data_IF_373331977186
#
_entry.id   IF_373331977186
#
_cell.length_a   1.000
_cell.length_b   1.000
_cell.length_c   1.000
_cell.angle_alpha   90.00
_cell.angle_beta   90.00
_cell.angle_gamma   90.00
#
_symmetry.space_group_name_H-M   'P 1'
#
loop_
_entity.id
_entity.type
_entity.pdbx_description
1 polymer ?
#
# COMPACT_ATOMS: atom_id res chain seq x y z
N UNK A 1 -5.37 19.31 -35.11
CA UNK A 1 -5.10 21.04 -35.23
C UNK A 1 -6.27 20.83 -36.20
N UNK A 2 -7.07 20.33 -37.21
CA UNK A 2 -8.27 20.71 -37.49
C UNK A 2 -9.81 20.92 -36.72
N UNK A 3 -9.66 20.79 -36.08
CA UNK A 3 -10.56 20.31 -34.45
C UNK A 3 -11.08 21.24 -33.45
N UNK A 4 -9.29 22.16 -33.70
CA UNK A 4 -9.21 23.63 -32.49
C UNK A 4 -8.83 22.76 -31.16
N UNK A 5 -8.37 21.43 -30.84
CA UNK A 5 -8.13 20.47 -29.32
C UNK A 5 -6.57 20.43 -29.53
N UNK A 6 -6.14 20.92 -28.70
CA UNK A 6 -4.35 20.61 -27.69
C UNK A 6 -4.03 19.25 -28.24
N UNK A 7 -2.90 19.04 -28.53
CA UNK A 7 -2.36 17.42 -28.91
C UNK A 7 -2.71 17.08 -27.04
N UNK A 8 -2.36 17.70 -26.01
CA UNK A 8 -2.21 17.64 -24.78
C UNK A 8 -3.57 16.38 -24.20
N UNK A 9 -4.83 17.75 -24.44
CA UNK A 9 -6.60 17.60 -24.19
C UNK A 9 -6.50 16.07 -25.07
N UNK A 10 -6.21 15.59 -26.45
CA UNK A 10 -6.42 14.83 -26.91
C UNK A 10 -5.76 13.58 -26.64
N UNK A 11 -4.43 13.32 -25.63
CA UNK A 11 -4.08 12.63 -25.73
C UNK A 11 -4.33 12.09 -23.98
N UNK A 12 -4.74 12.89 -22.91
CA UNK A 12 -5.35 13.18 -21.85
C UNK A 12 -7.08 12.24 -22.17
N UNK A 13 -7.70 12.85 -22.77
CA UNK A 13 -9.13 11.93 -23.21
C UNK A 13 -8.76 10.48 -23.97
N UNK A 14 -8.02 10.39 -24.91
CA UNK A 14 -7.23 8.85 -25.04
C UNK A 14 -7.09 8.12 -23.92
N UNK A 15 -6.12 8.43 -22.78
CA UNK A 15 -5.90 7.67 -21.63
C UNK A 15 -7.07 7.55 -20.92
N UNK A 16 -7.59 8.60 -20.87
CA UNK A 16 -9.23 8.07 -20.17
C UNK A 16 -9.85 7.35 -20.62
N UNK A 17 -10.22 6.51 -21.78
CA UNK A 17 -10.58 6.14 -23.00
C UNK A 17 -10.10 4.35 -22.82
N UNK A 18 -8.73 4.55 -22.53
CA UNK A 18 -8.29 3.18 -22.40
C UNK A 18 -7.80 2.35 -20.96
N UNK A 19 -8.27 3.58 -20.26
CA UNK A 19 -8.35 3.62 -18.77
C UNK A 19 -9.53 2.33 -18.48
N UNK A 20 -10.42 2.49 -18.97
CA UNK A 20 -11.13 1.52 -18.70
C UNK A 20 -11.36 0.35 -19.75
N UNK A 21 -10.49 -0.11 -20.87
CA UNK A 21 -10.13 -0.90 -21.74
C UNK A 21 -10.19 -1.99 -21.07
N UNK A 22 -10.43 -3.59 -21.22
CA UNK A 22 -9.88 -4.68 -21.23
C UNK A 22 -8.25 -4.71 -21.25
N UNK A 23 -7.61 -4.14 -22.01
CA UNK A 23 -5.94 -4.13 -22.12
C UNK A 23 -5.60 -3.36 -21.31
N UNK A 24 -5.78 -2.05 -20.68
CA UNK A 24 -5.54 -1.77 -19.77
C UNK A 24 -3.86 -1.99 -18.82
N UNK A 25 -4.05 -2.79 -18.42
CA UNK A 25 -2.84 -3.46 -18.06
C UNK A 25 -1.84 -3.58 -18.42
N UNK A 26 -2.19 -4.05 -19.50
CA UNK A 26 -1.23 -4.40 -20.58
C UNK A 26 -0.78 -2.58 -21.32
N UNK A 27 -1.33 -2.23 -21.61
CA UNK A 27 -1.21 -0.63 -21.84
C UNK A 27 -0.37 -0.16 -21.16
N UNK A 28 -0.73 -0.34 -19.65
CA UNK A 28 0.06 0.19 -18.47
C UNK A 28 1.62 -0.19 -18.76
N UNK A 29 1.75 -1.43 -18.57
CA UNK A 29 2.62 -2.06 -18.47
C UNK A 29 3.90 -2.06 -20.05
N UNK A 30 3.32 -1.37 -20.67
CA UNK A 30 4.18 -1.26 -22.04
C UNK A 30 4.35 0.16 -21.78
N UNK A 31 3.55 1.39 -21.20
CA UNK A 31 3.65 2.63 -21.48
C UNK A 31 4.78 3.08 -19.86
N UNK A 32 4.92 2.14 -18.81
CA UNK A 32 5.70 2.49 -17.40
C UNK A 32 7.14 2.21 -17.52
N UNK A 33 7.79 1.97 -18.65
CA UNK A 33 9.06 1.80 -18.63
C UNK A 33 9.52 3.38 -19.50
N UNK A 34 8.58 3.80 -20.42
CA UNK A 34 8.74 4.85 -21.32
C UNK A 34 8.80 6.41 -19.92
N UNK A 35 7.04 6.35 -19.48
CA UNK A 35 6.71 7.60 -18.74
C UNK A 35 8.02 8.27 -17.66
N UNK A 36 8.75 7.72 -17.51
CA UNK A 36 9.56 8.38 -16.52
C UNK A 36 11.10 9.02 -17.28
N UNK A 37 11.42 8.52 -18.50
CA UNK A 37 12.04 9.23 -19.32
C UNK A 37 11.15 10.57 -20.21
N UNK A 38 10.03 10.51 -20.53
CA UNK A 38 9.00 11.40 -21.45
C UNK A 38 8.89 12.39 -20.10
N UNK A 39 8.71 12.15 -18.54
CA UNK A 39 8.53 12.86 -17.78
C UNK A 39 9.81 13.66 -17.58
N UNK A 40 10.77 13.49 -17.47
CA UNK A 40 11.99 13.99 -17.29
C UNK A 40 13.03 14.71 -18.45
N UNK A 41 11.70 14.55 -19.58
CA UNK A 41 12.03 15.23 -20.93
C UNK A 41 10.90 16.41 -20.59
N UNK A 42 10.30 16.06 -20.15
CA UNK A 42 9.40 17.41 -19.98
C UNK A 42 9.40 18.58 -18.83
N UNK A 43 9.70 18.36 -17.57
CA UNK A 43 10.28 18.21 -16.68
C UNK A 43 11.47 19.98 -17.21
N UNK A 44 12.57 19.31 -18.09
CA UNK A 44 13.67 20.14 -18.73
C UNK A 44 13.31 20.97 -19.24
N UNK A 45 12.54 20.80 -20.23
CA UNK A 45 11.83 21.58 -21.36
C UNK A 45 10.34 22.89 -20.49
N UNK A 46 10.22 22.39 -19.79
CA UNK A 46 9.75 23.44 -18.73
C UNK A 46 10.57 24.21 -17.79
N UNK A 47 11.63 23.72 -17.88
CA UNK A 47 12.53 24.17 -16.52
C UNK A 47 12.71 25.17 -17.72
N UNK A 48 13.76 24.94 -18.71
CA UNK A 48 13.93 25.52 -19.09
C UNK A 48 13.49 26.70 -20.17
N UNK A 49 12.07 26.62 -19.86
CA UNK A 49 10.83 27.81 -20.15
C UNK A 49 10.92 29.22 -18.90
N UNK A 50 11.31 28.94 -18.07
CA UNK A 50 11.47 29.71 -16.91
C UNK A 50 12.60 30.70 -16.68
N UNK A 51 12.11 32.30 -17.19
CA UNK A 51 13.08 32.92 -16.86
C UNK A 51 13.20 33.81 -15.86
N UNK A 52 14.78 32.96 -15.77
CA UNK A 52 15.03 33.34 -14.15
C UNK A 52 15.75 34.56 -13.49
N UNK A 53 15.82 35.29 -14.60
CA UNK A 53 16.55 37.04 -14.87
C UNK A 53 14.82 37.66 -14.32
N UNK A 54 14.37 36.97 -15.03
CA UNK A 54 12.73 37.85 -14.87
C UNK A 54 12.37 37.89 -13.31
N UNK A 55 12.56 36.61 -12.92
CA UNK A 55 11.89 36.23 -11.14
C UNK A 55 12.72 36.79 -10.44
N UNK A 56 14.05 37.04 -10.80
CA UNK A 56 15.12 37.56 -9.56
C UNK A 56 14.72 39.27 -9.78
N UNK A 57 14.42 39.80 -10.51
CA UNK A 57 13.76 41.39 -10.54
C UNK A 57 13.07 41.13 -9.61
N UNK A 58 12.20 40.68 -9.22
CA UNK A 58 10.73 41.25 -8.21
C UNK A 58 10.65 39.39 -7.06
N UNK A 59 11.97 39.18 -6.33
CA UNK A 59 12.02 38.24 -5.66
C UNK A 59 10.67 37.73 -4.93
N UNK A 60 10.33 38.96 -3.90
CA UNK A 60 9.46 39.18 -2.89
C UNK A 60 8.13 38.65 -3.51
N UNK A 61 7.68 39.32 -4.50
CA UNK A 61 6.43 39.12 -5.37
C UNK A 61 6.20 37.49 -5.65
N UNK A 62 6.93 37.16 -6.39
CA UNK A 62 7.26 35.79 -6.61
C UNK A 62 7.56 34.93 -5.89
N UNK A 63 8.14 35.18 -4.44
CA UNK A 63 7.91 34.19 -3.38
C UNK A 63 6.24 34.71 -2.64
N UNK A 64 5.71 35.68 -2.83
CA UNK A 64 4.25 35.42 -2.28
C UNK A 64 3.13 34.66 -2.99
N UNK A 65 2.95 34.74 -4.18
CA UNK A 65 2.45 34.03 -5.24
C UNK A 65 2.70 32.86 -5.15
N UNK A 66 4.36 31.93 -4.82
CA UNK A 66 3.94 30.99 -4.39
C UNK A 66 3.56 30.47 -3.05
N UNK A 67 3.99 30.87 -1.78
CA UNK A 67 3.61 31.17 -0.78
C UNK A 67 1.61 30.77 -0.77
N UNK A 68 1.68 32.15 -1.62
CA UNK A 68 -0.27 32.20 -1.66
C UNK A 68 -0.99 30.74 -2.31
N UNK A 69 -0.54 30.21 -3.54
CA UNK A 69 -0.92 29.33 -4.37
C UNK A 69 -0.97 28.20 -3.15
N UNK A 70 0.05 28.12 -2.75
CA UNK A 70 0.39 26.23 -1.48
C UNK A 70 -0.68 26.53 -0.76
N UNK A 71 -0.33 27.66 0.24
CA UNK A 71 -1.37 27.79 1.57
C UNK A 71 -2.83 27.82 1.08
N UNK A 72 -3.60 28.57 -0.12
CA UNK A 72 -4.68 28.04 -0.42
C UNK A 72 -5.02 27.02 -0.30
N UNK A 73 -4.05 26.02 -1.25
CA UNK A 73 -4.53 24.74 -1.98
C UNK A 73 -4.52 23.96 -0.60
N UNK A 74 -3.30 24.07 0.62
CA UNK A 74 -3.86 23.37 1.50
C UNK A 74 -4.87 24.07 2.52
N UNK A 75 -5.30 25.25 2.18
CA UNK A 75 -6.65 25.36 3.28
C UNK A 75 -7.61 24.67 2.76
N UNK A 76 -7.91 24.45 1.19
CA UNK A 76 -8.67 23.66 0.39
C UNK A 76 -8.63 22.53 0.89
N UNK A 77 -7.99 22.14 0.70
CA UNK A 77 -8.07 20.61 0.64
C UNK A 77 -7.68 19.56 2.15
N UNK A 78 -7.11 20.72 3.10
CA UNK A 78 -7.63 20.15 4.53
C UNK A 78 -8.90 20.15 5.02
N UNK A 79 -9.48 21.85 4.55
CA UNK A 79 -11.17 21.76 5.22
C UNK A 79 -12.17 20.54 4.35
N UNK A 80 -11.48 20.45 2.39
CA UNK A 80 -12.07 18.65 2.23
C UNK A 80 -11.94 17.79 3.11
N UNK A 81 -10.82 17.76 3.13
CA UNK A 81 -10.85 16.30 3.92
C UNK A 81 -11.19 15.99 5.37
N UNK A 82 -11.30 17.09 6.03
CA UNK A 82 -12.44 17.43 6.99
C UNK A 82 -14.18 17.02 6.70
N UNK A 83 -14.55 17.79 5.85
CA UNK A 83 -15.64 17.75 5.18
C UNK A 83 -16.19 16.35 4.77
N UNK A 84 -15.45 15.08 4.41
CA UNK A 84 -15.09 14.06 4.54
C UNK A 84 -15.04 13.04 5.14
N UNK A 85 -15.05 13.48 6.41
CA UNK A 85 -14.57 13.08 7.88
C UNK A 85 -13.35 12.24 7.66
N UNK A 86 -12.44 12.74 6.99
CA UNK A 86 -11.09 12.00 7.38
C UNK A 86 -10.63 12.92 8.54
N UNK A 87 -9.89 11.68 9.13
CA UNK A 87 -9.02 12.41 10.17
C UNK A 87 -7.86 13.37 9.94
N UNK A 88 -7.87 14.17 11.50
CA UNK A 88 -7.30 15.53 11.30
C UNK A 88 -5.67 15.36 10.90
N UNK A 89 -4.75 14.06 11.05
CA UNK A 89 -3.44 13.50 10.97
C UNK A 89 -3.24 13.32 9.04
N UNK A 90 -4.38 12.84 8.97
CA UNK A 90 -4.59 12.49 7.28
C UNK A 90 -4.86 13.34 6.97
N UNK A 91 -5.65 14.06 7.07
CA UNK A 91 -5.73 15.78 6.11
C UNK A 91 -4.82 16.69 6.35
N UNK A 92 -3.76 16.25 7.19
CA UNK A 92 -2.96 17.52 7.05
C UNK A 92 -2.05 16.50 5.92
N UNK A 93 -1.57 15.70 5.94
CA UNK A 93 -0.76 14.59 5.08
C UNK A 93 -1.37 14.89 4.47
N UNK A 94 -2.45 14.70 3.22
CA UNK A 94 -2.75 14.84 2.14
C UNK A 94 -2.41 15.78 1.78
N UNK A 95 -3.55 17.44 2.42
CA UNK A 95 -3.03 18.55 2.00
C UNK A 95 -1.86 18.82 2.26
N UNK A 96 -1.08 18.60 2.58
CA UNK A 96 0.49 19.76 1.93
C UNK A 96 1.25 18.16 1.35
N UNK A 97 0.75 17.34 0.88
CA UNK A 97 1.11 15.74 -0.27
C UNK A 97 0.49 16.45 -1.82
N UNK A 98 -0.73 16.91 -1.54
CA UNK A 98 -1.21 17.52 -2.60
C UNK A 98 -1.56 18.93 -2.68
N UNK A 99 -0.84 19.98 -2.16
CA UNK A 99 -0.74 21.09 -2.37
C UNK A 99 0.12 22.35 -3.27
N UNK A 100 0.94 21.15 -3.93
CA UNK A 100 1.79 21.97 -5.33
C UNK A 100 1.26 22.48 -6.27
N UNK A 101 1.59 23.04 -7.25
CA UNK A 101 0.75 23.27 -8.59
C UNK A 101 1.06 21.79 -9.52
N UNK A 102 -0.15 21.34 -10.16
CA UNK A 102 -0.04 20.42 -11.02
C UNK A 102 0.39 20.80 -12.29
N UNK A 103 0.73 19.70 -12.88
CA UNK A 103 1.50 19.76 -14.45
C UNK A 103 0.31 19.97 -15.38
N UNK A 104 -0.85 20.11 -15.28
CA UNK A 104 -2.10 20.71 -16.00
C UNK A 104 -1.99 22.00 -16.18
N UNK A 105 -1.82 22.93 -14.96
CA UNK A 105 -1.34 24.26 -15.28
C UNK A 105 -0.44 24.48 -15.86
N UNK A 106 0.46 23.94 -16.93
CA UNK A 106 1.03 24.20 -17.58
C UNK A 106 0.33 24.24 -19.13
N UNK A 107 -0.41 23.10 -19.17
CA UNK A 107 -1.31 23.01 -21.03
C UNK A 107 -2.21 24.05 -20.42
N UNK A 108 -3.06 24.30 -19.50
CA UNK A 108 -3.90 25.44 -19.23
C UNK A 108 -3.84 26.44 -19.19
N UNK A 109 -2.00 27.05 -19.00
CA UNK A 109 -1.93 28.17 -19.57
C UNK A 109 -1.36 28.89 -20.38
N UNK A 110 -0.90 27.30 -21.11
CA UNK A 110 -0.17 27.38 -22.84
C UNK A 110 -1.57 27.24 -23.76
N UNK A 111 -2.76 26.73 -23.61
CA UNK A 111 -4.16 27.09 -24.36
C UNK A 111 -4.55 28.27 -24.13
N UNK A 112 -4.33 28.73 -22.55
CA UNK A 112 -4.78 30.04 -22.62
C UNK A 112 -3.66 30.95 -23.36
N UNK A 113 -2.74 31.00 -23.51
CA UNK A 113 -2.23 31.91 -23.91
C UNK A 113 -2.83 31.72 -25.65
N UNK A 114 -2.31 31.13 -26.58
CA UNK A 114 -3.02 30.21 -27.46
C UNK A 114 -3.94 30.75 -28.38
N UNK A 115 -5.08 31.23 -26.98
CA UNK A 115 -6.65 31.74 -27.51
C UNK A 115 -6.40 33.29 -26.95
N UNK A 116 -5.20 33.74 -26.96
CA UNK A 116 -5.11 35.50 -26.35
C UNK A 116 -5.96 35.58 -24.99
N UNK A 117 -6.44 34.63 -23.92
CA UNK A 117 -6.83 34.90 -22.83
C UNK A 117 -5.74 35.47 -21.67
N UNK A 118 -4.91 34.85 -21.94
CA UNK A 118 -3.55 35.50 -21.30
C UNK A 118 -2.62 36.09 -21.36
N UNK A 119 -2.00 37.31 -21.12
CA UNK A 119 -0.64 38.14 -21.66
C UNK A 119 0.68 36.80 -21.05
N UNK A 120 1.49 36.82 -21.56
CA UNK A 120 3.43 35.97 -21.84
C UNK A 120 3.50 36.61 -20.63
N UNK A 121 3.54 37.78 -19.91
CA UNK A 121 4.15 37.53 -18.35
C UNK A 121 3.32 37.11 -17.55
N UNK A 122 2.30 36.56 -17.18
CA UNK A 122 1.28 35.79 -16.98
C UNK A 122 2.00 34.75 -16.76
N UNK A 123 1.64 33.90 -18.28
CA UNK A 123 1.87 32.86 -18.66
C UNK A 123 3.37 32.41 -17.82
N UNK A 124 4.67 32.91 -18.21
CA UNK A 124 5.68 32.86 -17.60
C UNK A 124 5.91 32.76 -16.16
N UNK A 125 4.91 33.96 -15.60
CA UNK A 125 5.04 34.04 -14.01
C UNK A 125 4.21 32.96 -13.51
N UNK A 126 3.36 31.97 -13.86
CA UNK A 126 2.43 31.17 -13.62
C UNK A 126 3.30 29.84 -13.81
N UNK A 127 3.95 29.47 -14.23
CA UNK A 127 4.74 28.20 -15.15
C UNK A 127 5.49 28.25 -13.91
N UNK A 128 6.57 29.57 -13.92
CA UNK A 128 7.49 29.41 -12.74
C UNK A 128 6.86 29.13 -11.26
N UNK A 129 5.91 29.69 -11.36
CA UNK A 129 5.13 29.42 -9.84
C UNK A 129 4.81 27.78 -9.26
N UNK A 130 4.13 27.25 -10.03
CA UNK A 130 3.81 26.01 -10.83
C UNK A 130 4.89 25.35 -10.61
N UNK A 131 6.13 25.63 -11.29
CA UNK A 131 7.57 24.90 -11.54
C UNK A 131 8.23 24.55 -9.47
N UNK A 132 7.69 25.92 -9.30
CA UNK A 132 8.52 26.28 -7.68
C UNK A 132 7.65 25.43 -6.44
N UNK A 133 6.28 25.48 -6.75
CA UNK A 133 5.62 24.71 -5.86
C UNK A 133 6.18 23.26 -5.95
N UNK A 134 6.32 22.92 -7.18
CA UNK A 134 6.74 21.59 -7.60
C UNK A 134 7.94 21.42 -6.63
N UNK A 135 8.72 21.95 -6.74
CA UNK A 135 10.49 21.70 -6.07
C UNK A 135 10.01 21.57 -4.17
N UNK A 136 9.25 22.46 -3.92
CA UNK A 136 9.08 22.54 -3.00
C UNK A 136 8.23 21.36 -2.03
N UNK A 137 7.94 20.11 -2.87
CA UNK A 137 6.95 19.71 -2.37
C UNK A 137 7.76 18.51 -2.13
N UNK A 138 9.19 17.80 -1.50
CA UNK A 138 9.94 17.51 -0.85
C UNK A 138 10.10 18.04 0.95
N UNK A 139 9.92 18.98 0.70
CA UNK A 139 9.91 20.09 2.03
C UNK A 139 8.47 19.82 2.50
N UNK A 140 7.58 20.03 2.22
CA UNK A 140 6.07 20.21 2.06
C UNK A 140 5.60 19.02 2.93
N UNK A 141 5.93 18.08 2.23
CA UNK A 141 5.63 16.92 2.78
C UNK A 141 6.40 16.56 3.60
N UNK A 142 7.80 16.44 4.52
CA UNK A 142 8.11 16.86 5.59
C UNK A 142 7.25 17.30 6.46
N UNK A 143 7.20 18.62 6.11
CA UNK A 143 6.25 19.20 7.34
C UNK A 143 5.16 18.85 7.69
N UNK A 144 4.05 18.93 6.78
CA UNK A 144 3.14 17.90 6.85
C UNK A 144 3.05 16.79 7.70
N UNK A 145 4.49 16.08 7.84
CA UNK A 145 4.01 14.92 8.30
C UNK A 145 4.93 14.81 9.93
N UNK A 146 5.86 16.36 9.85
CA UNK A 146 6.34 16.80 11.18
C UNK A 146 4.57 17.44 11.86
N UNK A 147 4.17 18.15 11.18
CA UNK A 147 2.91 18.68 11.46
C UNK A 147 1.95 17.87 12.40
N UNK A 148 1.39 16.57 11.31
CA UNK A 148 0.50 15.32 11.79
C UNK A 148 1.46 15.02 12.63
N UNK A 149 2.38 14.89 13.39
CA UNK A 149 3.00 14.10 14.47
C UNK A 149 2.60 14.66 15.58
N UNK A 150 2.49 16.07 15.70
CA UNK A 150 1.86 17.15 16.62
C UNK A 150 0.63 16.98 17.43
N UNK A 151 -0.61 16.00 16.47
CA UNK A 151 -1.67 16.27 16.54
C UNK A 151 -2.40 15.04 17.25
N UNK A 152 -3.12 14.53 18.33
CA UNK A 152 -3.33 13.66 18.70
C UNK A 152 -3.97 12.24 17.63
N UNK A 153 -3.21 11.11 18.03
CA UNK A 153 -3.59 10.19 17.25
C UNK A 153 -5.03 10.16 17.04
N UNK A 154 -5.46 10.09 15.59
CA UNK A 154 -6.86 9.32 15.20
C UNK A 154 -7.83 8.30 15.83
N UNK A 155 -8.91 8.73 15.94
CA UNK A 155 -9.84 8.20 16.80
C UNK A 155 -9.79 6.40 16.18
N UNK A 156 -9.31 6.29 15.01
CA UNK A 156 -8.72 5.17 14.91
C UNK A 156 -7.72 3.95 15.07
N UNK A 157 -6.63 5.21 15.37
CA UNK A 157 -5.62 4.66 16.13
C UNK A 157 -5.35 4.62 17.85
N UNK A 158 -6.34 5.44 18.18
CA UNK A 158 -7.01 5.49 19.37
C UNK A 158 -7.94 3.64 19.49
N UNK A 159 -8.83 3.83 18.78
CA UNK A 159 -9.56 2.33 18.51
C UNK A 159 -8.64 1.15 18.49
N UNK A 160 -7.80 1.20 17.86
CA UNK A 160 -6.72 -0.19 17.18
C UNK A 160 -5.59 -0.07 18.54
N UNK A 161 -5.18 0.88 19.47
CA UNK A 161 -4.78 0.90 20.75
C UNK A 161 -5.63 0.53 22.14
N UNK A 162 -6.71 0.57 21.83
CA UNK A 162 -7.36 0.25 23.07
C UNK A 162 -8.01 -1.36 22.69
N UNK A 163 -8.13 -1.49 21.62
CA UNK A 163 -8.56 -2.83 21.14
C UNK A 163 -8.02 -4.15 21.78
N UNK A 164 -6.52 -3.30 22.06
CA UNK A 164 -5.10 -4.35 22.73
C UNK A 164 -5.16 -4.63 24.05
N UNK A 165 -5.79 -3.85 24.76
CA UNK A 165 -6.28 -4.10 25.92
C UNK A 165 -7.71 -3.68 26.57
N UNK A 166 -8.32 -4.61 27.28
CA UNK A 166 -9.49 -3.99 28.46
C UNK A 166 -9.62 -3.17 28.97
N UNK A 167 -10.90 -2.99 29.41
CA UNK A 167 -10.92 -1.80 30.58
C UNK A 167 -10.08 -2.03 31.88
N UNK A 168 -9.72 -3.04 32.08
CA UNK A 168 -9.26 -3.72 33.11
C UNK A 168 -7.36 -3.22 32.98
N UNK A 169 -7.00 -3.01 31.53
CA UNK A 169 -5.42 -3.35 31.68
C UNK A 169 -5.25 -4.99 31.30
N UNK A 170 -5.71 -5.91 30.94
CA UNK A 170 -5.66 -7.18 30.66
C UNK A 170 -5.30 -7.20 29.23
N UNK A 171 -4.57 -8.21 28.60
CA UNK A 171 -4.52 -8.34 26.77
C UNK A 171 -5.66 -8.56 26.41
N UNK A 172 -6.87 -7.64 26.10
CA UNK A 172 -7.99 -7.81 25.28
C UNK A 172 -7.69 -9.02 23.80
N UNK A 173 -6.49 -8.65 23.41
CA UNK A 173 -6.07 -9.69 22.24
C UNK A 173 -5.35 -10.08 21.88
N UNK A 174 -4.78 -11.40 22.17
CA UNK A 174 -3.77 -12.48 21.88
C UNK A 174 -3.13 -12.72 20.81
N UNK A 175 -4.31 -12.39 19.71
CA UNK A 175 -3.46 -13.07 18.57
C UNK A 175 -3.87 -12.02 17.57
N UNK A 176 -2.91 -11.26 16.07
CA UNK A 176 -3.12 -11.14 15.31
C UNK A 176 -3.00 -11.55 13.88
N UNK A 177 -4.00 -11.26 13.12
CA UNK A 177 -3.93 -12.03 11.97
C UNK A 177 -4.08 -10.69 10.93
N UNK A 178 -2.55 -10.63 9.54
CA UNK A 178 -2.49 -10.21 8.84
C UNK A 178 -2.88 -10.65 7.48
N UNK A 179 -3.29 -10.12 7.17
CA UNK A 179 -4.25 -10.50 5.36
C UNK A 179 -5.58 -11.47 5.32
N UNK A 180 -6.74 -10.02 5.34
CA UNK A 180 -7.38 -11.15 6.10
C UNK A 180 -8.70 -11.05 4.95
N UNK A 181 -8.13 -12.00 3.68
CA UNK A 181 -8.36 -12.67 2.76
C UNK A 181 -9.11 -14.19 2.93
N UNK A 182 -9.13 -14.55 2.12
CA UNK A 182 -9.69 -16.30 2.12
C UNK A 182 -9.56 -16.78 3.25
N UNK A 183 -8.28 -16.70 3.45
CA UNK A 183 -7.91 -17.89 4.31
C UNK A 183 -7.27 -16.82 6.06
N UNK A 184 -7.36 -15.70 5.90
CA UNK A 184 -7.39 -14.81 7.32
C UNK A 184 -8.77 -14.81 7.73
N UNK A 185 -9.49 -14.85 6.70
CA UNK A 185 -11.31 -14.56 7.40
C UNK A 185 -11.15 -16.37 7.95
N UNK A 186 -10.68 -17.06 7.57
CA UNK A 186 -11.15 -18.82 7.80
C UNK A 186 -10.56 -18.94 9.50
N UNK A 187 -9.07 -18.55 9.07
CA UNK A 187 -7.88 -18.34 10.74
C UNK A 187 -8.91 -17.24 11.11
N UNK A 188 -9.22 -16.24 11.37
CA UNK A 188 -9.91 -15.38 12.60
C UNK A 188 -11.32 -16.06 13.02
N UNK A 189 -11.93 -16.93 11.98
CA UNK A 189 -13.15 -17.06 12.09
C UNK A 189 -13.31 -18.07 13.54
N UNK A 190 -11.99 -19.06 12.89
CA UNK A 190 -12.15 -20.39 14.07
C UNK A 190 -10.90 -19.90 15.65
N UNK A 191 -10.25 -18.94 15.47
CA UNK A 191 -9.62 -18.44 16.14
C UNK A 191 -10.98 -17.48 17.05
N UNK A 192 -11.90 -17.02 16.70
CA UNK A 192 -13.28 -16.69 17.47
C UNK A 192 -13.88 -17.49 17.85
N UNK A 193 -14.19 -18.25 17.13
CA UNK A 193 -15.21 -19.49 17.90
C UNK A 193 -14.52 -20.55 19.09
N UNK A 194 -13.03 -20.59 19.15
CA UNK A 194 -12.43 -21.13 19.82
C UNK A 194 -12.15 -19.82 21.31
N UNK A 195 -12.46 -18.80 21.00
CA UNK A 195 -12.89 -17.80 22.29
C UNK A 195 -11.36 -17.26 22.20
N UNK A 196 -10.29 -17.18 21.43
CA UNK A 196 -9.23 -16.11 21.49
C UNK A 196 -9.60 -14.94 20.75
N UNK A 197 -9.14 -13.43 21.28
CA UNK A 197 -9.83 -12.68 21.33
C UNK A 197 -8.50 -12.44 19.70
N UNK A 198 -8.75 -11.98 19.45
CA UNK A 198 -7.63 -11.47 17.73
C UNK A 198 -8.06 -10.43 17.32
N UNK A 199 -7.49 -9.36 16.13
CA UNK A 199 -7.65 -8.18 15.14
C UNK A 199 -7.01 -8.75 14.12
N UNK A 200 -7.25 -8.52 12.98
CA UNK A 200 -7.00 -8.47 12.03
C UNK A 200 -6.74 -6.94 11.05
N UNK A 201 -5.65 -7.20 10.38
CA UNK A 201 -5.33 -6.30 9.50
C UNK A 201 -5.45 -6.74 8.08
N UNK A 202 -5.65 -5.34 7.27
CA UNK A 202 -5.72 -6.11 5.90
C UNK A 202 -5.39 -4.74 5.14
N UNK A 203 -4.79 -4.53 3.85
CA UNK A 203 -4.01 -3.59 2.89
C UNK A 203 -5.21 -3.10 1.87
N UNK A 204 -5.94 -4.35 2.00
CA UNK A 204 -7.60 -3.95 0.46
C UNK A 204 -8.92 -2.89 1.62
N UNK A 205 -8.53 -2.32 0.91
CA UNK A 205 -9.54 -0.65 2.10
C UNK A 205 -11.28 -1.64 1.70
N UNK A 206 -11.60 -2.30 0.91
CA UNK A 206 -13.07 -2.88 0.59
C UNK A 206 -13.24 -4.00 0.80
N UNK A 207 -12.02 -4.83 1.61
CA UNK A 207 -12.20 -5.93 1.94
C UNK A 207 -12.27 -6.11 3.70
N UNK A 208 -11.68 -4.66 4.21
CA UNK A 208 -11.80 -4.01 5.65
C UNK A 208 -12.75 -3.80 5.91
N UNK A 209 -13.84 -3.07 4.96
CA UNK A 209 -14.78 -2.05 5.28
C UNK A 209 -16.19 -3.28 5.11
N UNK A 210 -16.11 -4.63 4.17
CA UNK A 210 -17.03 -5.25 4.00
C UNK A 210 -17.02 -6.42 5.34
N UNK A 211 -15.57 -7.14 5.77
CA UNK A 211 -15.47 -7.90 7.13
C UNK A 211 -16.39 -7.18 7.90
N UNK A 212 -15.91 -5.66 8.16
CA UNK A 212 -16.08 -4.83 9.91
C UNK A 212 -17.56 -4.87 9.90
N UNK A 213 -18.65 -5.13 8.38
CA UNK A 213 -19.88 -4.85 8.27
C UNK A 213 -20.59 -6.00 8.76
N UNK A 214 -19.94 -7.39 8.72
CA UNK A 214 -20.40 -8.63 9.05
C UNK A 214 -19.68 -8.78 10.78
N UNK A 215 -18.87 -7.58 11.40
CA UNK A 215 -18.80 -7.56 12.59
C UNK A 215 -17.27 -8.27 12.96
N UNK A 216 -16.67 -8.26 11.96
CA UNK A 216 -15.53 -8.98 12.44
C UNK A 216 -14.38 -8.08 12.57
N UNK A 217 -13.04 -8.12 13.21
CA UNK A 217 -11.95 -6.92 13.57
C UNK A 217 -11.38 -6.94 12.98
N UNK A 218 -11.80 -6.21 11.57
CA UNK A 218 -10.66 -5.96 10.81
C UNK A 218 -10.44 -4.63 10.59
N UNK A 219 -9.08 -4.19 10.31
CA UNK A 219 -8.71 -2.73 10.32
C UNK A 219 -7.71 -2.14 9.43
N UNK A 220 -7.80 -1.12 8.89
CA UNK A 220 -7.27 -1.04 7.19
C UNK A 220 -5.80 -0.84 8.37
N UNK A 221 -4.81 -1.68 7.67
CA UNK A 221 -3.24 -1.48 7.47
C UNK A 221 -2.43 -2.32 6.79
N UNK A 222 -1.22 -1.97 6.45
CA UNK A 222 -0.19 -2.70 6.47
C UNK A 222 0.93 -3.31 7.16
N UNK A 223 0.74 -4.53 7.76
CA UNK A 223 1.58 -5.14 8.54
C UNK A 223 3.38 -4.91 8.18
N UNK A 224 3.66 -4.36 7.28
CA UNK A 224 4.70 -4.29 6.92
C UNK A 224 5.44 -2.74 7.31
N UNK A 225 4.53 -1.91 7.91
CA UNK A 225 4.49 -0.39 8.31
C UNK A 225 5.01 -0.90 9.64
N UNK A 226 6.05 -0.21 9.69
CA UNK A 226 6.82 -0.27 11.37
C UNK A 226 5.76 0.51 12.33
N UNK A 227 5.18 1.75 11.70
CA UNK A 227 4.11 2.65 12.52
C UNK A 227 3.33 1.74 12.74
N UNK A 228 2.80 1.02 12.16
CA UNK A 228 1.34 0.26 12.47
C UNK A 228 2.16 -0.82 13.94
N UNK A 229 3.03 -1.53 13.94
CA UNK A 229 3.41 -2.55 14.40
C UNK A 229 4.43 -1.93 15.98
N UNK A 230 4.13 -0.79 16.09
CA UNK A 230 5.27 0.38 17.44
C UNK A 230 5.41 -0.49 18.56
N UNK A 231 6.01 -0.92 19.29
CA UNK A 231 6.69 -2.05 20.16
C UNK A 231 6.11 -1.67 21.18
N UNK A 232 4.88 -1.24 21.25
CA UNK A 232 3.71 -0.93 22.62
C UNK A 232 2.91 -1.89 21.86
N UNK A 233 2.32 -1.75 20.98
CA UNK A 233 1.19 -2.42 20.56
C UNK A 233 1.15 -3.79 20.05
N UNK A 234 2.40 -4.43 20.11
CA UNK A 234 2.51 -5.90 19.89
C UNK A 234 2.91 -6.38 21.34
N UNK A 235 2.81 -5.68 22.48
CA UNK A 235 3.05 -6.35 24.12
C UNK A 235 2.33 -7.25 24.42
N UNK A 236 1.73 -7.41 24.31
CA UNK A 236 0.27 -8.48 25.05
C UNK A 236 -0.61 -9.66 23.48
N UNK A 237 0.34 -9.34 22.54
CA UNK A 237 0.73 -10.60 21.61
C UNK A 237 1.30 -11.60 21.65
N UNK A 238 0.69 -12.50 21.51
CA UNK A 238 1.45 -13.85 21.89
C UNK A 238 1.61 -14.42 20.43
N UNK A 239 0.17 -14.49 19.49
CA UNK A 239 0.58 -14.83 18.29
C UNK A 239 0.36 -13.81 17.01
N UNK A 240 1.23 -14.14 15.46
CA UNK A 240 1.27 -13.12 14.33
C UNK A 240 0.93 -14.20 13.33
N UNK A 241 -0.70 -14.35 12.53
CA UNK A 241 -0.67 -15.49 11.45
C UNK A 241 -0.63 -14.18 10.52
N UNK A 242 0.51 -15.04 9.62
CA UNK A 242 0.66 -13.94 8.07
C UNK A 242 -0.34 -14.96 7.07
N UNK A 243 -1.19 -14.50 6.84
CA UNK A 243 -1.94 -14.91 5.67
C UNK A 243 -1.84 -14.48 4.07
N UNK A 244 -1.11 -13.62 4.31
CA UNK A 244 -0.46 -12.69 2.76
C UNK A 244 0.23 -13.40 1.56
N UNK A 245 -1.38 -13.23 0.61
CA UNK A 245 -0.65 -13.62 -0.45
C UNK A 245 0.89 -13.35 -1.16
N UNK A 246 1.37 -12.43 -1.02
CA UNK A 246 2.74 -11.96 -1.92
C UNK A 246 3.68 -12.25 -0.87
N UNK A 247 4.75 -13.25 -1.21
CA UNK A 247 5.37 -14.21 -0.76
C UNK A 247 6.91 -13.14 -0.38
N UNK A 248 7.04 -12.39 -1.03
CA UNK A 248 8.44 -11.05 -0.69
C UNK A 248 7.41 -10.04 0.72
N UNK A 249 6.43 -9.85 0.53
CA UNK A 249 5.84 -9.29 1.56
C UNK A 249 5.29 -9.99 2.63
N UNK A 250 5.39 -10.97 2.75
CA UNK A 250 4.92 -11.68 4.15
C UNK A 250 6.89 -12.07 4.64
N UNK A 251 7.89 -12.37 4.02
CA UNK A 251 9.03 -12.45 3.98
C UNK A 251 9.23 -11.52 5.37
N UNK A 252 8.54 -10.00 4.56
CA UNK A 252 9.24 -8.34 5.32
C UNK A 252 8.37 -8.65 6.33
N UNK A 253 7.17 -8.87 6.00
CA UNK A 253 6.47 -8.63 7.54
C UNK A 253 7.22 -9.60 8.63
N UNK A 254 7.35 -10.82 8.63
CA UNK A 254 7.90 -11.99 9.34
C UNK A 254 9.39 -11.15 9.99
N UNK A 255 9.98 -10.46 9.22
CA UNK A 255 11.46 -10.38 9.69
C UNK A 255 11.06 -8.51 10.60
N UNK A 256 10.24 -7.52 10.16
CA UNK A 256 10.06 -6.84 10.76
C UNK A 256 9.31 -7.39 12.39
N UNK A 257 8.09 -8.44 11.81
CA UNK A 257 8.08 -8.50 13.78
C UNK A 257 9.13 -9.01 14.68
N UNK A 258 9.69 -10.10 13.75
CA UNK A 258 10.85 -10.81 14.30
C UNK A 258 11.90 -9.77 15.13
N UNK A 259 12.32 -8.73 14.68
CA UNK A 259 13.05 -7.61 14.88
C UNK A 259 12.29 -6.76 15.82
N UNK A 260 11.10 -6.44 16.08
CA UNK A 260 10.58 -5.29 17.06
C UNK A 260 9.99 -6.08 17.83
N UNK A 261 9.34 -7.68 17.82
CA UNK A 261 8.78 -8.15 19.22
C UNK A 261 8.97 -9.69 19.21
N UNK A 262 10.88 -10.05 19.41
CA UNK A 262 11.18 -11.47 19.33
C UNK A 262 10.56 -12.47 19.99
N UNK A 263 9.91 -12.18 20.91
CA UNK A 263 8.74 -13.42 21.62
C UNK A 263 8.22 -13.56 21.13
N UNK A 264 7.19 -13.16 20.06
CA UNK A 264 5.92 -13.87 19.49
C UNK A 264 6.38 -14.58 18.64
N UNK A 265 5.15 -15.66 18.48
CA UNK A 265 4.86 -16.52 17.58
C UNK A 265 4.51 -16.10 16.66
N UNK A 266 5.35 -17.12 15.23
CA UNK A 266 4.75 -15.92 14.26
C UNK A 266 4.30 -17.53 13.20
N UNK A 267 3.42 -17.94 12.69
CA UNK A 267 2.67 -19.01 11.71
C UNK A 267 2.38 -17.85 10.45
N UNK A 268 3.06 -18.71 9.57
CA UNK A 268 2.92 -17.89 8.58
C UNK A 268 2.67 -19.09 7.11
N UNK A 269 1.77 -18.80 6.17
CA UNK A 269 1.25 -18.95 5.15
C UNK A 269 2.80 -19.05 4.11
N UNK A 270 2.93 -20.11 3.06
CA UNK A 270 3.83 -19.58 2.45
C UNK A 270 3.05 -20.18 0.82
N UNK A 271 3.11 -19.69 -0.16
CA UNK A 271 2.56 -19.86 -1.58
C UNK A 271 3.48 -21.25 -1.96
N UNK A 272 5.13 -21.48 -1.65
CA UNK A 272 5.83 -22.56 -2.53
C UNK A 272 6.64 -22.65 -1.06
N UNK A 273 7.06 -23.61 -1.33
CA UNK A 273 8.59 -24.18 -0.81
C UNK A 273 9.25 -22.80 -0.57
N UNK A 274 9.56 -22.32 -1.26
CA UNK A 274 11.00 -21.32 -1.59
C UNK A 274 10.48 -20.48 -0.35
N UNK A 275 9.59 -19.57 -0.61
CA UNK A 275 8.90 -18.80 0.69
C UNK A 275 8.94 -19.35 1.93
N UNK A 276 8.49 -20.75 2.27
CA UNK A 276 8.61 -21.46 2.83
C UNK A 276 9.67 -21.48 3.44
N UNK A 277 10.77 -21.70 3.08
CA UNK A 277 12.26 -22.00 3.72
C UNK A 277 13.00 -20.35 3.91
N UNK A 278 12.65 -19.64 3.09
CA UNK A 278 12.66 -18.28 3.56
C UNK A 278 12.07 -17.37 5.10
N UNK A 279 10.60 -18.22 5.01
CA UNK A 279 10.26 -17.47 6.46
C UNK A 279 10.99 -18.85 7.85
N UNK A 280 11.55 -19.71 7.14
CA UNK A 280 11.92 -20.69 8.07
C UNK A 280 13.33 -20.03 8.91
N UNK A 281 14.30 -19.07 7.89
CA UNK A 281 15.55 -18.56 7.74
C UNK A 281 15.14 -17.48 8.79
N UNK A 282 14.09 -16.77 8.81
CA UNK A 282 13.71 -15.42 9.82
C UNK A 282 13.55 -15.74 11.25
N UNK A 283 13.32 -17.06 11.37
CA UNK A 283 12.24 -17.79 12.49
C UNK A 283 10.96 -17.87 12.50
N UNK A 284 10.22 -18.44 12.00
CA UNK A 284 8.94 -18.13 12.13
C UNK A 284 8.63 -19.86 12.18
N UNK A 285 7.88 -20.10 13.17
CA UNK A 285 7.91 -21.23 14.26
C UNK A 285 7.20 -22.13 13.15
N UNK A 286 5.52 -21.70 12.38
CA UNK A 286 5.50 -22.80 11.30
C UNK A 286 5.50 -21.85 10.07
N UNK A 287 5.68 -22.30 8.96
CA UNK A 287 5.41 -22.20 8.34
C UNK A 287 5.01 -22.94 7.02
N UNK A 288 3.43 -22.74 6.76
CA UNK A 288 2.74 -23.98 5.71
C UNK A 288 2.75 -23.53 4.18
N UNK A 289 2.97 -24.72 3.64
CA UNK A 289 2.88 -24.48 1.99
C UNK A 289 2.24 -24.56 1.80
N UNK A 290 1.12 -23.51 1.83
CA UNK A 290 -0.37 -24.03 1.10
C UNK A 290 -1.05 -25.01 0.19
N UNK A 291 -0.38 -24.74 -0.99
CA UNK A 291 -0.48 -25.38 -2.41
C UNK A 291 -0.23 -26.47 -2.58
N UNK A 292 1.11 -26.77 -1.73
CA UNK A 292 1.45 -28.69 -1.89
C UNK A 292 0.90 -29.08 -0.39
N UNK A 293 -0.03 -28.65 0.81
CA UNK A 293 -0.75 -29.27 1.76
C UNK A 293 -1.60 -29.46 1.21
N UNK A 294 -2.38 -28.91 0.78
CA UNK A 294 -3.56 -28.96 -0.40
C UNK A 294 -3.43 -29.80 -1.45
N UNK A 295 -2.52 -30.08 -1.86
CA UNK A 295 -2.47 -31.28 -3.06
C UNK A 295 -2.02 -32.64 -2.48
N UNK A 296 -1.42 -32.70 -0.93
CA UNK A 296 -1.23 -33.66 -0.50
C UNK A 296 -2.42 -34.45 0.29
N UNK A 297 -3.20 -33.32 0.61
CA UNK A 297 -4.51 -33.87 1.11
C UNK A 297 -5.63 -34.39 0.08
N UNK A 298 -5.31 -33.69 -1.25
CA UNK A 298 -5.94 -34.39 -2.68
C UNK A 298 -5.51 -35.77 -2.78
N UNK A 299 -4.56 -35.71 -2.81
CA UNK A 299 -3.37 -36.78 -3.23
C UNK A 299 -3.94 -38.25 -1.76
N UNK A 300 -4.42 -37.89 -0.71
CA UNK A 300 -4.73 -38.97 0.38
C UNK A 300 -5.65 -39.23 -0.51
N UNK A 301 -7.13 -38.23 -0.12
CA UNK A 301 -8.41 -38.89 -1.10
C UNK A 301 -8.09 -39.40 -2.03
N UNK A 302 -7.29 -39.39 -2.86
CA UNK A 302 -7.40 -40.22 -4.02
C UNK A 302 -6.67 -41.76 -4.05
N UNK A 303 -5.77 -42.01 -3.06
CA UNK A 303 -5.12 -43.09 -2.75
C UNK A 303 -6.78 -43.79 -2.19
N UNK A 304 -7.00 -42.86 -1.05
CA UNK A 304 -8.37 -43.64 0.27
C UNK A 304 -9.85 -44.11 -1.33
N UNK A 305 -9.90 -43.61 -1.94
CA UNK A 305 -11.09 -43.74 -3.19
C UNK A 305 -10.46 -44.91 -3.65
N UNK A 306 -9.23 -45.47 -3.99
CA UNK A 306 -8.39 -46.60 -4.67
C UNK A 306 -8.32 -47.84 -3.93
N UNK A 307 -8.85 -47.67 -2.27
CA UNK A 307 -9.03 -48.70 -1.80
C UNK A 307 -8.17 -49.03 -0.48
N UNK A 308 -6.97 -47.87 -0.42
CA UNK A 308 -5.43 -47.73 0.16
C UNK A 308 -6.34 -47.23 1.96
N UNK A 309 -5.77 -47.98 2.68
CA UNK A 309 -6.42 -47.50 4.06
C UNK A 309 -6.21 -45.93 4.77
N UNK A 310 -7.32 -45.28 5.38
CA UNK A 310 -6.50 -44.02 6.22
C UNK A 310 -5.49 -44.66 6.64
N UNK A 311 -5.38 -44.89 7.82
CA UNK A 311 -3.85 -44.95 8.28
C UNK A 311 -2.29 -44.98 7.50
N UNK A 312 -2.63 -45.99 6.76
CA UNK A 312 -1.54 -46.12 5.26
C UNK A 312 -1.35 -44.80 4.63
N UNK A 313 -2.47 -44.20 4.06
CA UNK A 313 -2.15 -42.84 3.44
C UNK A 313 -1.93 -41.80 4.87
N UNK A 314 -2.40 -41.90 6.06
CA UNK A 314 -1.91 -40.66 6.95
C UNK A 314 0.11 -41.08 7.40
N UNK A 315 0.07 -42.37 7.19
CA UNK A 315 1.74 -42.98 7.17
C UNK A 315 2.27 -42.14 6.44
N UNK A 316 2.24 -42.12 5.06
CA UNK A 316 2.82 -41.75 3.58
C UNK A 316 2.90 -40.08 3.99
N UNK A 317 1.85 -39.37 4.14
CA UNK A 317 1.68 -38.40 4.10
C UNK A 317 2.72 -37.51 5.48
N UNK A 318 2.71 -38.35 6.44
CA UNK A 318 4.04 -37.99 7.65
C UNK A 318 4.98 -38.28 7.31
N UNK A 319 5.40 -39.05 6.17
CA UNK A 319 6.86 -39.40 6.08
C UNK A 319 6.96 -38.13 5.43
N UNK A 320 6.53 -37.95 4.23
CA UNK A 320 6.74 -36.68 3.55
C UNK A 320 7.01 -35.28 3.85
N UNK A 321 5.97 -35.52 5.33
CA UNK A 321 6.37 -34.04 5.64
C UNK A 321 7.56 -34.16 6.35
N UNK A 322 8.18 -35.56 7.17
CA UNK A 322 9.24 -35.41 7.94
C UNK A 322 10.71 -35.49 6.88
N UNK A 323 10.53 -35.83 5.50
CA UNK A 323 11.58 -35.61 4.98
C UNK A 323 11.72 -34.19 4.19
N UNK A 324 10.90 -33.38 4.73
CA UNK A 324 11.07 -31.70 3.77
C UNK A 324 10.31 -31.94 3.13
N UNK A 325 9.10 -32.86 2.21
CA UNK A 325 8.94 -32.95 1.00
C UNK A 325 9.96 -32.98 0.06
N UNK A 326 10.98 -33.77 0.23
CA UNK A 326 12.17 -34.30 -0.69
C UNK A 326 11.72 -34.56 -1.84
N UNK A 327 10.61 -35.91 -1.98
CA UNK A 327 10.43 -36.36 -3.34
C UNK A 327 9.25 -35.22 -3.95
N UNK A 328 8.80 -34.34 -3.45
CA UNK A 328 8.36 -33.27 -4.74
C UNK A 328 8.88 -31.94 -4.79
N UNK A 329 10.10 -31.86 -3.84
CA UNK A 329 10.88 -31.07 -4.34
C UNK A 329 11.85 -31.18 -5.54
N UNK A 330 11.64 -32.76 -6.26
CA UNK A 330 12.38 -33.15 -7.54
C UNK A 330 11.39 -32.86 -8.66
N UNK A 331 10.29 -32.81 -8.57
CA UNK A 331 9.53 -32.19 -9.56
C UNK A 331 9.92 -31.42 -10.72
N UNK A 332 9.19 -31.96 -12.21
CA UNK A 332 9.92 -31.11 -13.27
C UNK A 332 10.16 -29.79 -13.17
N UNK A 333 10.22 -28.64 -12.46
CA UNK A 333 10.84 -27.09 -11.99
C UNK A 333 12.29 -27.35 -12.11
N UNK A 334 12.99 -28.59 -12.27
CA UNK A 334 14.26 -28.72 -11.94
C UNK A 334 15.04 -28.89 -13.46
N UNK A 335 14.14 -28.97 -14.39
CA UNK A 335 14.19 -29.20 -16.22
C UNK A 335 14.30 -27.99 -17.13
N UNK A 336 14.71 -26.74 -16.45
CA UNK A 336 14.44 -26.04 -17.77
C UNK A 336 15.54 -25.29 -17.18
N UNK A 337 17.15 -25.84 -18.08
CA UNK A 337 18.24 -25.04 -18.32
C UNK A 337 17.94 -24.15 -19.62
#
# INVERSE_FOLDING_TARGET
>A
DRAGMSMALGAFLMGMLLSTSRYSLQIEATIEPHKGLLMSLFFVAVGMSVDVPALARNPFEFSLNVVAIVSIKIAILFGLCLAFGTGRKTAIRVAFLLSQGGEFGFVMFGAGKALGLVDDKTVVTAIAVVSSSMLLTPILVKLGAWLAQRHAPDATEKAQAHGLYDQSGEPAVRAVVAGYGRVGHTVGTILGSSGINYIAFDSDASLVDKWRTEGHPVFYGDICNPELLGSSALQPVELVVLTIDDGDAVVRAATLIRTLAPHITIVARAGNLVTRDALQRVGVAHAFPEALEASLRLAAQSLEALGITSDETEMLLRGLRSSDYEIVREGPEGSSR
#
